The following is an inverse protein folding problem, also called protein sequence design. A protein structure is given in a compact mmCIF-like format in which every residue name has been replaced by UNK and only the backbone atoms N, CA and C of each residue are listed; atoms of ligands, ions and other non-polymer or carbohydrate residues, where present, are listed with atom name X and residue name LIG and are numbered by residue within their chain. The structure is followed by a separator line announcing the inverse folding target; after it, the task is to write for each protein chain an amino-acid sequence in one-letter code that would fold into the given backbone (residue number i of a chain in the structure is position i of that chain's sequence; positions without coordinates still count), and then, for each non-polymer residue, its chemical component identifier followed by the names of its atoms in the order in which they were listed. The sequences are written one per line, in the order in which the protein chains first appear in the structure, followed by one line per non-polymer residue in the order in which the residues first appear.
data_IF_310086357020
#
_entry.id   IF_310086357020
#
_cell.length_a   1.000
_cell.length_b   1.000
_cell.length_c   1.000
_cell.angle_alpha   90.00
_cell.angle_beta   90.00
_cell.angle_gamma   90.00
#
_symmetry.space_group_name_H-M   'P 1'
#
loop_
_entity.id
_entity.type
_entity.pdbx_description
1 polymer ?
#
# COMPACT_ATOMS: atom_id res chain seq x y z
N UNK A 1 -0.16 -16.53 -28.68
CA UNK A 1 0.13 -14.92 -28.26
C UNK A 1 0.34 -15.71 -27.07
N UNK A 2 1.78 -16.17 -26.26
CA UNK A 2 2.03 -16.23 -25.06
C UNK A 2 1.35 -15.38 -24.08
N UNK A 3 1.55 -15.39 -22.76
CA UNK A 3 0.13 -15.25 -21.56
C UNK A 3 1.37 -14.15 -20.98
N UNK A 4 0.62 -13.18 -19.91
CA UNK A 4 1.03 -12.40 -18.73
C UNK A 4 1.29 -13.19 -17.81
N UNK A 5 1.99 -12.53 -16.86
CA UNK A 5 1.78 -13.01 -15.49
C UNK A 5 0.60 -13.49 -14.73
N UNK A 6 0.00 -12.46 -14.59
CA UNK A 6 -1.50 -12.53 -14.18
C UNK A 6 -2.28 -13.19 -15.10
N UNK A 7 -2.88 -13.36 -16.39
CA UNK A 7 -2.90 -14.28 -16.90
C UNK A 7 -3.00 -15.82 -16.63
N UNK A 8 -1.92 -16.12 -16.29
CA UNK A 8 -0.80 -17.47 -15.94
C UNK A 8 -1.51 -17.81 -14.89
N UNK A 9 -1.25 -17.24 -13.78
CA UNK A 9 -1.80 -16.93 -12.66
C UNK A 9 -3.06 -17.02 -12.66
N UNK A 10 -4.11 -16.42 -12.89
CA UNK A 10 -5.68 -17.28 -13.40
C UNK A 10 -5.64 -18.10 -13.96
N UNK A 11 -5.06 -18.27 -15.22
CA UNK A 11 -5.50 -19.29 -15.81
C UNK A 11 -5.26 -21.06 -14.83
N UNK A 12 -4.12 -20.57 -14.18
CA UNK A 12 -3.77 -21.88 -13.49
C UNK A 12 -4.50 -21.70 -12.15
N UNK A 13 -4.87 -20.64 -11.57
CA UNK A 13 -6.13 -20.54 -10.32
C UNK A 13 -7.70 -21.09 -10.82
N UNK A 14 -7.84 -21.10 -11.98
CA UNK A 14 -9.14 -21.69 -12.87
C UNK A 14 -9.12 -22.59 -13.21
N UNK A 15 -7.96 -23.41 -13.44
CA UNK A 15 -8.00 -24.70 -13.49
C UNK A 15 -8.35 -24.77 -15.43
N UNK A 16 -7.67 -23.54 -15.99
CA UNK A 16 -7.76 -23.64 -17.57
C UNK A 16 -6.70 -23.51 -18.05
N UNK A 17 -6.47 -23.94 -19.48
CA UNK A 17 -5.14 -23.98 -20.07
C UNK A 17 -4.71 -22.49 -20.69
N UNK A 18 -5.69 -21.82 -20.70
CA UNK A 18 -5.39 -20.45 -20.94
C UNK A 18 -6.36 -19.52 -20.53
N UNK A 19 -5.99 -18.10 -20.68
CA UNK A 19 -6.79 -17.42 -20.63
C UNK A 19 -6.56 -16.11 -21.55
N UNK A 20 -7.33 -14.82 -22.30
CA UNK A 20 -7.22 -13.97 -22.88
C UNK A 20 -8.18 -12.64 -22.49
N UNK A 21 -7.77 -11.67 -22.49
CA UNK A 21 -8.47 -10.58 -22.38
C UNK A 21 -9.79 -10.84 -23.01
N UNK A 22 -10.79 -10.58 -22.45
CA UNK A 22 -12.19 -10.24 -22.00
C UNK A 22 -13.20 -11.67 -21.52
N UNK A 23 -11.72 -12.58 -21.25
CA UNK A 23 -12.61 -13.72 -20.58
C UNK A 23 -13.38 -13.28 -19.38
N UNK A 24 -13.71 -14.26 -18.84
CA UNK A 24 -14.14 -14.25 -17.54
C UNK A 24 -13.70 -15.47 -17.06
N UNK A 25 -13.04 -15.93 -15.78
CA UNK A 25 -13.00 -17.06 -15.15
C UNK A 25 -12.59 -16.96 -13.60
N UNK A 26 -13.99 -18.08 -13.15
CA UNK A 26 -13.62 -18.68 -11.75
C UNK A 26 -12.23 -18.95 -11.36
N UNK A 27 -11.58 -18.23 -10.28
CA UNK A 27 -10.61 -19.31 -9.50
C UNK A 27 -10.15 -18.97 -8.21
N UNK A 28 -9.74 -20.14 -7.87
CA UNK A 28 -9.11 -20.64 -6.47
C UNK A 28 -8.50 -19.69 -5.87
N UNK A 29 -8.91 -19.17 -4.44
CA UNK A 29 -8.53 -18.26 -3.66
C UNK A 29 -7.41 -18.80 -2.64
N UNK A 30 -6.06 -18.35 -2.81
CA UNK A 30 -5.41 -18.94 -1.69
C UNK A 30 -5.21 -18.49 -0.49
N UNK A 31 -5.59 -16.84 -0.39
CA UNK A 31 -5.49 -15.64 0.23
C UNK A 31 -6.71 -14.63 0.42
N UNK A 32 -7.78 -15.36 1.77
CA UNK A 32 -8.45 -13.94 1.54
C UNK A 32 -8.49 -13.54 2.92
N UNK A 33 -8.59 -12.07 3.23
CA UNK A 33 -7.98 -11.14 3.86
C UNK A 33 -9.36 -10.13 4.33
N UNK A 34 -9.76 -10.74 5.92
CA UNK A 34 -10.57 -9.60 6.19
C UNK A 34 -10.13 -8.69 6.96
N UNK A 35 -10.77 -7.55 7.19
CA UNK A 35 -10.75 -6.69 7.99
C UNK A 35 -11.67 -6.28 9.07
N UNK A 36 -11.37 -5.22 10.02
CA UNK A 36 -12.45 -4.59 11.01
C UNK A 36 -13.78 -4.86 10.66
N UNK A 37 -13.46 -3.04 9.82
CA UNK A 37 -14.69 -3.05 8.55
C UNK A 37 -15.86 -4.24 8.37
N UNK A 38 -14.85 -5.39 7.92
CA UNK A 38 -16.02 -6.46 7.23
C UNK A 38 -17.07 -6.62 8.67
N UNK A 39 -16.77 -6.72 9.56
CA UNK A 39 -17.82 -7.26 10.79
C UNK A 39 -18.47 -6.30 11.15
N UNK A 40 -18.45 -4.77 10.53
CA UNK A 40 -19.81 -3.69 11.06
C UNK A 40 -21.20 -4.87 10.40
N UNK A 41 -21.79 -4.03 11.16
CA UNK A 41 -23.58 -4.24 11.20
C UNK A 41 -23.52 -3.99 9.77
N UNK A 42 -22.90 -3.09 9.09
CA UNK A 42 -23.10 -2.56 7.68
C UNK A 42 -22.96 -3.84 6.98
N UNK A 43 -21.90 -4.33 6.69
CA UNK A 43 -21.59 -5.12 5.87
C UNK A 43 -21.60 -6.68 6.14
N UNK A 44 -21.76 -6.99 7.85
CA UNK A 44 -21.65 -8.29 8.06
C UNK A 44 -22.90 -9.30 7.67
N UNK A 45 -22.54 -10.52 7.74
CA UNK A 45 -23.67 -11.74 7.44
C UNK A 45 -23.16 -12.11 8.01
N UNK A 46 -24.00 -13.48 8.98
CA UNK A 46 -23.79 -14.30 9.65
C UNK A 46 -23.15 -15.53 8.47
N UNK A 47 -22.03 -15.89 8.70
CA UNK A 47 -21.39 -17.01 7.87
C UNK A 47 -21.47 -18.51 8.77
N UNK A 48 -21.96 -19.49 8.08
CA UNK A 48 -22.37 -20.73 8.27
C UNK A 48 -21.39 -21.64 8.32
N UNK A 49 -20.14 -21.39 7.84
CA UNK A 49 -18.96 -22.16 6.82
C UNK A 49 -18.02 -21.22 6.07
N UNK A 50 -17.06 -21.50 6.58
CA UNK A 50 -15.96 -21.46 5.77
C UNK A 50 -14.99 -22.37 5.01
N UNK A 51 -14.51 -22.35 3.81
CA UNK A 51 -14.13 -22.99 2.55
C UNK A 51 -12.93 -23.58 3.50
N UNK A 52 -11.83 -23.13 3.80
CA UNK A 52 -10.34 -23.26 4.93
C UNK A 52 -10.32 -22.02 5.51
N UNK A 53 -9.83 -22.60 6.89
CA UNK A 53 -9.61 -21.51 7.77
C UNK A 53 -7.87 -20.91 7.58
N UNK A 54 -7.33 -21.99 6.84
CA UNK A 54 -6.08 -22.03 6.68
C UNK A 54 -5.82 -21.10 5.71
N UNK A 55 -6.57 -20.58 4.73
CA UNK A 55 -6.83 -19.46 3.79
C UNK A 55 -6.87 -18.41 4.25
N UNK A 56 -7.63 -18.12 5.57
CA UNK A 56 -8.19 -17.12 6.43
C UNK A 56 -7.43 -15.73 6.58
N UNK A 57 -7.19 -14.83 6.68
CA UNK A 57 -5.97 -14.30 7.13
C UNK A 57 -7.18 -12.45 8.25
N UNK A 58 -7.05 -12.29 9.29
CA UNK A 58 -7.91 -11.24 10.00
C UNK A 58 -7.03 -10.69 10.79
N UNK A 59 -7.46 -9.70 9.99
CA UNK A 59 -6.25 -8.10 10.55
C UNK A 59 -7.63 -7.25 11.16
N UNK A 60 -7.52 -6.49 12.17
CA UNK A 60 -8.18 -5.34 12.70
C UNK A 60 -6.78 -4.04 12.33
N UNK A 61 -6.97 -2.89 11.34
CA UNK A 61 -6.65 -1.96 11.26
C UNK A 61 -6.87 -0.85 11.05
N UNK A 62 -8.35 -0.45 10.38
CA UNK A 62 -9.33 0.57 10.56
C UNK A 62 -9.08 1.45 11.39
N UNK A 63 -9.91 0.22 12.14
CA UNK A 63 -10.64 1.32 13.04
C UNK A 63 -9.89 0.94 14.93
N UNK A 64 -8.61 1.14 14.88
CA UNK A 64 -8.00 0.47 16.20
C UNK A 64 -6.66 1.58 16.88
N UNK A 65 -7.34 1.65 17.96
CA UNK A 65 -7.99 1.08 18.88
C UNK A 65 -9.71 1.42 18.55
N UNK A 66 -10.48 0.97 18.88
CA UNK A 66 -12.05 1.41 18.41
C UNK A 66 -12.20 3.05 18.82
N UNK A 67 -12.57 3.30 17.66
CA UNK A 67 -12.81 4.99 18.20
C UNK A 67 -14.00 4.87 18.53
N UNK A 68 -15.04 4.57 18.59
CA UNK A 68 -16.18 4.36 18.98
C UNK A 68 -17.03 3.01 18.77
N UNK A 69 -18.24 2.82 19.88
CA UNK A 69 -18.96 1.63 20.12
C UNK A 69 -19.04 0.89 19.02
N UNK A 70 -19.73 1.49 17.99
CA UNK A 70 -20.10 0.65 16.58
C UNK A 70 -18.81 -0.27 16.13
N UNK A 71 -17.41 0.22 15.75
CA UNK A 71 -16.52 -0.53 15.69
C UNK A 71 -15.99 -1.49 16.99
N UNK A 72 -15.92 -1.12 18.30
CA UNK A 72 -15.83 -1.93 18.74
C UNK A 72 -16.48 -3.35 18.96
N UNK A 73 -18.10 -2.75 18.99
CA UNK A 73 -18.95 -3.91 18.40
C UNK A 73 -18.29 -5.23 17.16
N UNK A 74 -18.06 -4.42 16.44
CA UNK A 74 -17.49 -5.06 14.57
C UNK A 74 -16.16 -5.95 15.58
N UNK A 75 -15.21 -5.49 16.28
CA UNK A 75 -14.19 -6.44 16.66
C UNK A 75 -14.29 -7.23 17.59
N UNK A 76 -15.73 -7.57 18.13
CA UNK A 76 -16.16 -8.06 18.97
C UNK A 76 -16.59 -9.05 17.97
N UNK A 77 -17.61 -9.04 17.25
CA UNK A 77 -18.09 -10.25 15.98
C UNK A 77 -17.13 -10.86 15.09
N UNK A 78 -15.85 -9.76 14.69
CA UNK A 78 -14.56 -10.63 13.82
C UNK A 78 -13.83 -11.61 15.37
N UNK A 79 -13.51 -11.42 16.32
CA UNK A 79 -13.27 -12.14 17.03
C UNK A 79 -13.84 -13.30 17.81
N UNK A 80 -15.56 -13.21 17.20
CA UNK A 80 -16.03 -14.59 17.35
C UNK A 80 -16.11 -15.23 16.41
N UNK A 81 -16.29 -14.50 14.88
CA UNK A 81 -15.87 -15.37 13.66
C UNK A 81 -14.41 -16.08 13.96
N UNK A 82 -13.40 -15.63 14.03
CA UNK A 82 -12.38 -15.96 14.52
C UNK A 82 -11.97 -17.03 15.26
N UNK A 83 -12.72 -17.32 16.66
CA UNK A 83 -12.67 -18.33 17.79
C UNK A 83 -13.83 -19.06 16.55
N UNK A 84 -15.04 -19.11 16.07
CA UNK A 84 -15.94 -19.77 15.59
C UNK A 84 -15.28 -21.16 14.56
N UNK A 85 -14.49 -20.49 13.69
CA UNK A 85 -13.88 -21.14 12.40
C UNK A 85 -12.54 -21.30 12.66
N UNK A 86 -11.67 -21.51 13.97
CA UNK A 86 -10.46 -21.78 14.07
C UNK A 86 -9.43 -21.22 13.91
N UNK A 87 -9.74 -19.41 13.20
CA UNK A 87 -8.54 -19.16 12.16
C UNK A 87 -7.35 -18.80 13.06
N UNK A 88 -6.20 -19.09 12.43
CA UNK A 88 -5.02 -18.90 13.46
C UNK A 88 -4.17 -17.62 12.64
N UNK A 89 -4.39 -17.15 11.86
CA UNK A 89 -3.81 -15.98 10.60
C UNK A 89 -4.40 -14.54 11.56
N UNK A 90 -4.77 -14.34 12.68
CA UNK A 90 -5.80 -13.30 13.28
C UNK A 90 -4.36 -12.10 13.85
N UNK A 91 -4.75 -11.52 13.63
CA UNK A 91 -3.66 -9.52 13.91
C UNK A 91 -4.88 -9.11 14.61
N UNK A 92 -4.62 -9.28 15.61
CA UNK A 92 -5.72 -8.58 16.60
C UNK A 92 -5.02 -7.02 17.21
N UNK A 93 -5.22 -6.36 18.04
CA UNK A 93 -4.92 -5.33 18.76
C UNK A 93 -3.77 -5.97 20.02
N UNK A 94 -2.63 -5.45 19.58
CA UNK A 94 -1.76 -6.14 20.34
C UNK A 94 -0.23 -6.00 19.62
N UNK A 95 0.28 -7.53 20.07
CA UNK A 95 1.35 -7.70 19.17
C UNK A 95 1.66 -7.93 18.00
N UNK A 96 0.59 -8.14 17.14
CA UNK A 96 0.42 -8.49 15.83
C UNK A 96 0.10 -7.24 15.16
N UNK A 97 -0.42 -6.96 15.92
CA UNK A 97 -1.25 -5.49 15.13
C UNK A 97 -0.43 -4.81 14.26
N UNK A 98 -1.14 -4.59 12.76
CA UNK A 98 -1.06 -4.23 11.73
C UNK A 98 -1.68 -3.91 10.33
N UNK A 99 -1.58 -2.81 9.56
CA UNK A 99 -2.25 -2.82 8.39
C UNK A 99 -2.56 -3.73 7.89
N UNK A 100 -3.27 -4.25 7.10
CA UNK A 100 -3.46 -5.43 6.85
C UNK A 100 -2.65 -5.75 5.85
N UNK A 101 -2.57 -5.00 4.47
CA UNK A 101 -1.18 -4.84 3.87
C UNK A 101 0.13 -5.47 3.69
N UNK A 102 0.28 -4.14 5.26
CA UNK A 102 1.57 -4.40 5.71
C UNK A 102 1.65 -5.74 6.42
N UNK A 103 1.00 -6.12 6.62
CA UNK A 103 0.82 -7.79 7.71
C UNK A 103 0.59 -8.84 6.68
N UNK A 104 0.04 -8.53 5.59
CA UNK A 104 0.69 -9.56 4.64
C UNK A 104 1.64 -9.60 4.08
N UNK A 105 2.79 -8.98 3.97
CA UNK A 105 3.83 -9.03 3.80
C UNK A 105 4.96 -9.16 4.73
N UNK A 106 4.69 -8.94 6.14
CA UNK A 106 5.49 -9.28 6.69
C UNK A 106 5.44 -10.60 7.43
N UNK A 107 4.53 -11.42 7.12
CA UNK A 107 4.13 -12.70 7.20
C UNK A 107 4.06 -13.51 5.87
N UNK A 108 4.68 -13.16 4.41
CA UNK A 108 5.13 -13.60 3.47
C UNK A 108 3.34 -14.22 3.16
N UNK A 109 2.15 -13.70 3.34
CA UNK A 109 0.69 -14.70 2.96
C UNK A 109 0.72 -13.95 1.88
N UNK A 110 0.72 -13.49 0.65
CA UNK A 110 1.23 -12.78 -0.57
C UNK A 110 2.30 -14.35 -1.02
N UNK A 111 2.67 -14.99 -1.39
CA UNK A 111 3.00 -16.02 -1.95
C UNK A 111 3.28 -16.02 -3.61
N UNK A 112 4.27 -15.72 -4.44
CA UNK A 112 3.97 -16.05 -5.40
C UNK A 112 3.63 -16.84 -6.46
N UNK A 113 3.19 -16.30 -7.48
CA UNK A 113 2.07 -17.25 -8.32
C UNK A 113 0.81 -17.08 -7.79
N UNK A 114 0.52 -17.06 -6.77
CA UNK A 114 -1.00 -17.43 -5.70
C UNK A 114 -1.61 -16.11 -6.37
N UNK A 115 -3.24 -16.41 -5.87
CA UNK A 115 -4.23 -15.79 -5.88
C UNK A 115 -4.47 -15.04 -4.08
N UNK A 116 -4.47 -13.75 -4.27
CA UNK A 116 -4.90 -13.10 -3.14
C UNK A 116 -5.93 -11.59 -3.10
N UNK A 117 -6.96 -12.04 -2.17
CA UNK A 117 -8.05 -11.11 -2.07
C UNK A 117 -8.14 -10.56 -0.84
N UNK A 118 -8.73 -9.11 -1.03
CA UNK A 118 -9.19 -8.58 0.50
C UNK A 118 -10.63 -7.62 -0.32
N UNK A 119 -11.32 -7.07 0.77
CA UNK A 119 -12.16 -5.78 0.51
C UNK A 119 -11.29 -4.79 0.62
N UNK A 120 -10.26 -3.94 0.81
CA UNK A 120 -10.01 -3.38 0.77
C UNK A 120 -9.16 -2.60 -0.70
N UNK A 121 -8.96 -1.66 -0.93
CA UNK A 121 -9.04 -1.17 -2.42
C UNK A 121 -7.21 -1.26 -2.74
N UNK A 122 -6.33 -1.30 -1.26
CA UNK A 122 -5.01 -1.50 -1.80
C UNK A 122 -3.90 -2.78 -1.29
N UNK A 123 -4.91 -4.00 -1.57
CA UNK A 123 -4.85 -5.27 -2.07
C UNK A 123 -3.47 -5.24 -2.91
N UNK A 124 -3.64 -4.52 -4.09
CA UNK A 124 -2.85 -4.89 -5.38
C UNK A 124 -1.30 -4.66 -4.52
N UNK A 125 -1.09 -4.03 -3.01
CA UNK A 125 0.37 -4.38 -2.60
C UNK A 125 1.25 -5.58 -2.87
N UNK A 126 0.53 -6.83 -2.95
CA UNK A 126 0.43 -8.09 -2.95
C UNK A 126 1.47 -8.19 -4.06
N UNK A 127 0.79 -7.50 -5.01
CA UNK A 127 1.98 -7.64 -6.70
C UNK A 127 3.29 -7.22 -6.65
N UNK A 128 3.89 -6.74 -5.74
CA UNK A 128 5.07 -6.91 -5.19
C UNK A 128 6.12 -7.92 -5.33
N UNK A 129 5.11 -9.05 -4.56
CA UNK A 129 5.53 -10.03 -4.36
C UNK A 129 5.20 -11.74 -5.80
N UNK A 130 5.18 -11.12 -6.51
CA UNK A 130 4.41 -11.43 -7.74
C UNK A 130 3.16 -12.73 -7.24
N UNK A 131 2.44 -11.40 -6.99
CA UNK A 131 0.60 -12.39 -6.34
C UNK A 131 0.19 -11.61 -6.88
N UNK A 132 -1.02 -12.73 -7.70
CA UNK A 132 -1.99 -11.96 -8.05
C UNK A 132 -3.34 -11.32 -7.14
N UNK A 133 -2.90 -9.93 -6.71
CA UNK A 133 -3.89 -9.82 -5.22
C UNK A 133 -4.42 -8.14 -5.96
N UNK A 134 -5.75 -8.34 -5.44
CA UNK A 134 -6.53 -7.40 -5.85
C UNK A 134 -7.57 -6.93 -4.43
N UNK A 135 -8.27 -6.31 -4.76
CA UNK A 135 -8.94 -5.22 -3.73
C UNK A 135 -10.54 -6.56 -4.57
N UNK A 136 -11.95 -6.44 -3.66
CA UNK A 136 -12.85 -7.00 -4.21
C UNK A 136 -13.87 -6.61 -3.47
N UNK A 137 -15.17 -6.53 -3.81
CA UNK A 137 -16.34 -5.90 -2.73
C UNK A 137 -16.56 -6.50 -1.75
N UNK A 138 -17.75 -6.33 -1.05
CA UNK A 138 -17.35 -6.73 0.57
C UNK A 138 -18.46 -8.23 0.37
N UNK A 139 -19.11 -8.25 -0.55
CA UNK A 139 -19.62 -9.90 -0.88
C UNK A 139 -18.91 -10.67 -1.22
N UNK A 140 -18.06 -10.20 -2.00
CA UNK A 140 -17.14 -10.88 -2.82
C UNK A 140 -15.87 -11.60 -1.84
N UNK A 141 -15.71 -10.76 -0.91
CA UNK A 141 -14.28 -11.41 0.30
C UNK A 141 -15.38 -12.21 0.95
N UNK A 142 -16.68 -11.84 1.36
CA UNK A 142 -17.34 -12.88 2.08
C UNK A 142 -17.72 -14.64 1.32
N UNK A 143 -17.87 -14.46 -0.05
CA UNK A 143 -17.87 -15.38 -1.02
C UNK A 143 -16.38 -16.21 -0.89
N UNK A 144 -15.31 -15.72 -1.27
CA UNK A 144 -13.99 -15.79 -1.29
C UNK A 144 -14.19 -16.72 0.38
N UNK A 145 -14.32 -16.62 1.57
CA UNK A 145 -13.79 -16.83 3.19
C UNK A 145 -15.00 -18.23 3.09
N UNK A 146 -16.21 -18.39 2.15
CA UNK A 146 -17.40 -19.40 2.40
C UNK A 146 -16.76 -20.34 1.52
N UNK A 147 -16.35 -19.61 0.06
CA UNK A 147 -15.98 -21.06 -0.72
C UNK A 147 -14.49 -21.17 -1.60
N UNK A 148 -13.60 -20.12 -0.68
CA UNK A 148 -12.23 -20.46 -1.56
C UNK A 148 -12.12 -19.87 -3.26
N UNK A 149 -13.05 -19.19 -3.63
CA UNK A 149 -13.25 -19.19 -4.79
C UNK A 149 -13.84 -17.61 -5.11
N UNK A 150 -13.11 -16.85 -5.78
CA UNK A 150 -13.76 -15.92 -6.67
C UNK A 150 -14.03 -15.78 -8.46
N UNK A 151 -14.43 -15.09 -9.35
CA UNK A 151 -14.54 -14.71 -10.66
C UNK A 151 -13.48 -12.84 -10.80
N UNK A 152 -12.50 -13.29 -11.68
CA UNK A 152 -12.35 -12.09 -12.19
C UNK A 152 -12.71 -12.16 -13.94
N UNK A 153 -12.94 -11.53 -14.27
CA UNK A 153 -12.31 -10.74 -16.07
C UNK A 153 -10.79 -10.45 -16.22
N UNK A 154 -10.54 -10.98 -17.36
CA UNK A 154 -9.13 -11.03 -17.21
C UNK A 154 -8.97 -9.67 -18.40
N UNK A 155 -8.22 -8.76 -18.22
CA UNK A 155 -7.94 -7.06 -18.55
C UNK A 155 -6.72 -7.62 -19.90
N UNK A 156 -6.47 -6.88 -20.34
CA UNK A 156 -5.12 -6.47 -21.30
C UNK A 156 -4.13 -5.99 -20.77
N UNK A 157 -2.66 -6.16 -20.40
CA UNK A 157 -1.86 -5.67 -19.78
C UNK A 157 -0.91 -4.97 -20.55
N UNK A 158 -0.57 -3.81 -19.31
CA UNK A 158 0.27 -2.67 -19.76
C UNK A 158 1.77 -3.20 -19.01
N UNK A 159 2.97 -3.47 -19.78
CA UNK A 159 4.31 -3.51 -19.10
C UNK A 159 5.28 -2.35 -19.42
N UNK A 160 5.30 -2.42 -18.21
CA UNK A 160 6.37 -1.06 -17.38
C UNK A 160 7.91 -1.90 -17.22
N UNK A 161 8.85 -1.57 -18.06
CA UNK A 161 10.47 -2.22 -18.08
C UNK A 161 11.40 -1.21 -17.15
N UNK A 162 11.88 -1.55 -16.57
CA UNK A 162 12.32 -0.52 -15.55
C UNK A 162 13.78 -0.17 -15.46
N UNK A 163 13.81 0.85 -16.07
CA UNK A 163 16.09 1.14 -16.24
C UNK A 163 16.25 2.20 -15.29
N UNK A 164 17.65 1.91 -15.49
CA UNK A 164 17.98 3.42 -14.43
C UNK A 164 18.27 3.27 -12.95
N UNK A 165 18.44 4.46 -12.21
CA UNK A 165 18.14 3.86 -10.91
C UNK A 165 17.76 5.64 -10.18
N UNK A 166 17.26 5.35 -9.00
CA UNK A 166 16.57 6.57 -8.39
C UNK A 166 17.83 7.77 -8.26
N UNK A 167 17.46 8.76 -8.04
CA UNK A 167 18.00 9.91 -7.86
C UNK A 167 18.29 9.66 -5.92
N UNK A 168 18.97 10.41 -5.52
CA UNK A 168 19.22 10.13 -3.61
C UNK A 168 18.15 10.52 -2.88
N UNK A 169 17.37 11.12 -3.41
CA UNK A 169 16.27 11.63 -2.68
C UNK A 169 15.03 11.49 -3.35
N UNK A 170 15.02 10.80 -4.03
CA UNK A 170 13.77 10.11 -4.63
C UNK A 170 13.33 8.75 -4.15
N UNK A 171 11.91 8.79 -3.85
CA UNK A 171 11.11 7.67 -3.84
C UNK A 171 10.52 6.84 -4.34
N UNK A 172 9.85 6.02 -3.65
CA UNK A 172 8.68 5.49 -4.65
C UNK A 172 7.51 5.51 -4.69
N UNK A 173 7.58 6.72 -3.59
CA UNK A 173 6.22 7.53 -3.89
C UNK A 173 6.49 8.50 -5.34
N UNK A 174 7.48 8.92 -5.15
CA UNK A 174 7.62 9.94 -6.41
C UNK A 174 7.79 9.26 -7.91
N UNK A 175 7.76 7.35 -7.94
CA UNK A 175 7.81 7.06 -8.93
C UNK A 175 6.55 6.49 -9.33
N UNK A 176 5.79 6.48 -8.07
CA UNK A 176 4.30 6.53 -8.53
C UNK A 176 3.45 7.45 -8.92
N UNK A 177 4.06 8.79 -8.27
CA UNK A 177 3.59 10.05 -8.89
C UNK A 177 3.91 10.79 -10.24
N UNK A 178 5.20 10.14 -10.38
CA UNK A 178 5.69 10.08 -12.12
C UNK A 178 4.92 9.28 -12.69
N UNK A 179 4.14 8.11 -12.30
CA UNK A 179 3.94 7.50 -13.46
C UNK A 179 2.66 7.79 -13.42
N UNK A 180 1.61 8.08 -12.92
CA UNK A 180 0.46 8.99 -12.29
C UNK A 180 0.42 10.09 -13.32
N UNK A 181 1.19 10.95 -13.30
CA UNK A 181 1.14 12.15 -14.11
C UNK A 181 1.82 11.97 -15.62
N UNK A 182 2.26 10.71 -15.74
CA UNK A 182 3.26 11.03 -17.15
C UNK A 182 2.03 9.79 -18.25
N UNK A 183 1.43 9.16 -17.92
CA UNK A 183 0.72 7.84 -18.35
C UNK A 183 -1.16 8.24 -17.50
N UNK A 184 -0.75 8.65 -16.87
CA UNK A 184 -2.52 8.96 -16.13
C UNK A 184 -3.07 7.47 -16.19
N UNK A 185 -4.71 7.46 -16.28
CA UNK A 185 -5.31 6.38 -16.01
C UNK A 185 -5.18 5.11 -16.94
N UNK A 186 -5.33 4.12 -16.28
CA UNK A 186 -5.23 2.95 -16.37
C UNK A 186 -6.28 1.60 -16.24
N UNK A 187 -7.18 2.32 -16.71
CA UNK A 187 -8.63 1.75 -16.25
C UNK A 187 -8.54 0.62 -17.51
N UNK A 188 -9.57 -0.65 -17.03
CA UNK A 188 -9.52 -1.66 -17.76
C UNK A 188 -8.12 -2.18 -17.83
N UNK A 189 -7.15 -2.51 -17.76
CA UNK A 189 -5.75 -2.53 -18.12
C UNK A 189 -4.61 -3.30 -16.51
N UNK A 190 -4.52 -4.51 -16.68
CA UNK A 190 -3.70 -4.95 -15.45
C UNK A 190 -1.97 -3.96 -15.54
N UNK A 191 -1.43 -3.62 -14.89
CA UNK A 191 0.14 -3.36 -14.43
C UNK A 191 1.14 -4.70 -14.69
N UNK A 192 2.15 -4.98 -15.38
CA UNK A 192 3.28 -5.36 -14.97
C UNK A 192 4.46 -4.53 -15.26
N UNK A 193 5.33 -4.73 -13.86
CA UNK A 193 6.54 -4.58 -13.98
C UNK A 193 7.36 -5.35 -13.60
N UNK A 194 8.62 -4.88 -15.24
CA UNK A 194 9.71 -6.10 -15.27
C UNK A 194 11.17 -4.71 -15.70
N UNK A 195 12.22 -5.83 -15.87
CA UNK A 195 13.25 -4.94 -16.91
C UNK A 195 14.45 -4.74 -16.14
N UNK A 196 15.55 -4.97 -16.69
CA UNK A 196 17.06 -5.24 -16.25
C UNK A 196 17.34 -4.32 -15.16
N UNK A 197 17.00 -2.96 -14.42
CA UNK A 197 17.03 -2.46 -13.17
C UNK A 197 15.72 -2.97 -12.04
N UNK A 198 14.93 -3.31 -12.34
CA UNK A 198 13.75 -3.86 -11.24
C UNK A 198 14.82 -4.01 -9.96
N UNK A 199 15.63 -5.33 -10.03
CA UNK A 199 16.41 -5.19 -8.95
C UNK A 199 17.03 -4.31 -8.09
N UNK A 200 16.90 -3.25 -8.49
CA UNK A 200 17.34 -1.72 -7.70
C UNK A 200 16.58 -1.48 -6.58
N UNK A 201 15.12 -1.66 -7.11
CA UNK A 201 14.23 -1.40 -6.12
C UNK A 201 13.93 -2.70 -5.10
N UNK A 202 13.62 -1.69 -3.83
CA UNK A 202 13.74 -2.78 -2.66
C UNK A 202 12.23 -2.92 -2.45
N UNK A 203 12.01 -3.80 -1.71
CA UNK A 203 10.55 -4.65 -1.87
C UNK A 203 9.58 -3.69 -1.17
N UNK A 204 10.01 -2.78 -0.06
CA UNK A 204 8.78 -1.71 0.50
C UNK A 204 8.49 -0.93 -0.71
N UNK A 205 9.98 -0.54 -1.32
CA UNK A 205 9.28 0.61 -3.09
C UNK A 205 8.39 -0.25 -3.68
N UNK A 206 8.28 -1.55 -3.95
CA UNK A 206 7.51 -2.22 -4.90
C UNK A 206 6.15 -2.31 -4.58
N UNK A 207 5.97 -2.75 -3.20
CA UNK A 207 5.20 -2.73 -2.27
C UNK A 207 4.05 -1.02 -2.62
N UNK A 208 4.77 -0.30 -2.13
CA UNK A 208 4.22 1.35 -2.25
C UNK A 208 3.95 1.51 -4.14
N UNK A 209 4.67 0.98 -4.94
CA UNK A 209 4.82 1.31 -6.63
C UNK A 209 3.00 0.19 -6.66
N UNK A 210 3.02 -0.82 -6.55
CA UNK A 210 1.76 -1.61 -6.68
C UNK A 210 0.56 -1.27 -5.97
N UNK A 211 0.87 -0.85 -4.91
CA UNK A 211 -0.62 -0.67 -3.64
C UNK A 211 -1.10 0.83 -4.55
N UNK A 212 -0.29 1.87 -4.70
CA UNK A 212 -0.76 2.87 -5.39
C UNK A 212 -1.11 2.76 -6.97
N UNK A 213 -0.96 1.70 -7.73
CA UNK A 213 -1.00 1.23 -8.98
C UNK A 213 -2.99 1.27 -8.89
N UNK A 214 -3.75 1.22 -7.78
CA UNK A 214 -5.53 1.06 -7.72
C UNK A 214 -5.40 2.46 -7.52
N UNK A 215 -4.80 3.55 -7.41
CA UNK A 215 -5.29 4.81 -7.85
C UNK A 215 -5.16 5.29 -9.24
N UNK A 216 -4.03 4.46 -9.84
CA UNK A 216 -4.37 4.61 -11.59
C UNK A 216 -5.45 3.59 -11.99
N UNK A 217 -6.49 3.10 -11.53
CA UNK A 217 -7.64 2.64 -11.77
C UNK A 217 -7.27 1.30 -12.03
N UNK A 218 -5.93 0.40 -12.41
CA UNK A 218 -5.19 -0.77 -12.73
C UNK A 218 -6.18 -1.85 -11.93
N UNK A 219 -6.41 -3.19 -12.61
CA UNK A 219 -7.33 -3.82 -12.12
C UNK A 219 -6.14 -5.02 -10.78
N UNK A 220 -4.82 -5.30 -11.47
CA UNK A 220 -3.89 -5.81 -11.09
C UNK A 220 -2.21 -5.24 -11.81
N UNK A 221 -2.07 -5.08 -10.50
CA UNK A 221 -0.15 -4.49 -10.93
C UNK A 221 0.25 -5.60 -9.96
N UNK A 222 1.01 -6.20 -10.81
CA UNK A 222 2.33 -7.30 -10.63
C UNK A 222 3.94 -6.65 -10.90
N UNK A 223 4.66 -7.25 -10.01
CA UNK A 223 6.42 -7.34 -10.49
C UNK A 223 6.42 -8.86 -10.83
N UNK A 224 7.64 -8.75 -11.61
CA UNK A 224 8.59 -10.08 -11.81
C UNK A 224 9.28 -10.71 -10.83
N UNK A 225 9.02 -12.25 -10.65
CA UNK A 225 9.71 -12.59 -9.21
C UNK A 225 11.53 -12.57 -9.95
N UNK A 226 12.12 -11.82 -8.73
CA UNK A 226 13.53 -11.89 -8.78
C UNK A 226 14.02 -12.34 -6.99
N UNK A 227 15.18 -12.38 -6.90
CA UNK A 227 16.34 -12.80 -5.84
C UNK A 227 15.24 -12.02 -4.44
N UNK A 228 15.19 -10.46 -4.38
CA UNK A 228 14.83 -9.77 -3.69
C UNK A 228 13.25 -10.65 -3.31
N UNK A 229 12.73 -10.85 -4.12
CA UNK A 229 11.44 -11.37 -3.96
C UNK A 229 11.14 -12.84 -3.23
N UNK A 230 11.88 -13.20 -3.91
CA UNK A 230 11.99 -14.59 -3.23
C UNK A 230 12.79 -15.21 -2.25
N UNK A 231 13.70 -14.47 -1.93
CA UNK A 231 14.18 -14.23 -0.39
C UNK A 231 13.35 -13.00 1.00
N UNK A 232 12.46 -12.72 0.39
CA UNK A 232 11.60 -11.63 1.70
C UNK A 232 10.29 -13.00 1.69
N UNK A 233 10.21 -13.51 0.87
CA UNK A 233 8.93 -14.58 1.19
C UNK A 233 9.39 -15.95 1.87
N UNK A 234 10.67 -16.30 1.43
CA UNK A 234 11.71 -17.35 1.80
C UNK A 234 11.73 -17.69 3.54
N UNK A 235 11.85 -16.73 3.72
CA UNK A 235 12.48 -16.08 5.21
C UNK A 235 11.37 -16.08 6.10
N UNK A 236 10.05 -15.60 5.50
CA UNK A 236 8.90 -15.01 6.38
C UNK A 236 7.62 -16.14 6.21
N UNK A 237 7.71 -17.02 5.17
CA UNK A 237 6.72 -18.41 5.08
C UNK A 237 7.47 -19.50 4.54
N UNK A 238 7.57 -20.73 5.40
CA UNK A 238 8.20 -22.23 4.48
C UNK A 238 7.21 -22.82 4.13
N UNK A 239 5.60 -22.01 3.69
CA UNK A 239 5.03 -22.88 2.32
C UNK A 239 5.69 -22.93 0.91
N UNK A 240 5.62 -23.84 0.75
CA UNK A 240 6.11 -23.87 -1.02
C UNK A 240 5.35 -22.87 -1.67
N UNK A 241 5.81 -22.12 -2.93
CA UNK A 241 5.68 -21.33 -4.56
C UNK A 241 6.54 -21.43 -5.11
N UNK A 242 5.61 -21.18 -6.20
CA UNK A 242 5.85 -21.05 -7.73
C UNK A 242 5.82 -19.69 -8.21
N UNK A 243 7.06 -19.25 -8.16
CA UNK A 243 6.69 -18.05 -9.03
C UNK A 243 6.66 -17.95 -10.49
N UNK A 244 5.78 -16.65 -11.05
CA UNK A 244 5.06 -16.56 -11.94
C UNK A 244 5.99 -15.76 -13.41
N UNK A 245 6.31 -16.33 -14.58
CA UNK A 245 6.93 -15.10 -15.30
C UNK A 245 6.11 -15.13 -16.45
N UNK A 246 6.19 -14.15 -17.16
CA UNK A 246 5.47 -13.72 -18.79
C UNK A 246 6.05 -14.75 -19.54
N UNK A 247 5.58 -15.36 -20.45
CA UNK A 247 5.84 -16.29 -21.53
C UNK A 247 6.34 -15.03 -22.39
N UNK A 248 7.97 -15.91 -22.88
CA UNK A 248 8.53 -15.17 -23.73
C UNK A 248 8.20 -14.07 -25.29
N UNK A 249 6.75 -14.73 -25.75
CA UNK A 249 6.01 -14.21 -26.81
C UNK A 249 4.60 -13.22 -26.17
N UNK A 250 4.73 -13.18 -24.52
CA UNK A 250 3.17 -12.68 -24.11
C UNK A 250 2.52 -11.53 -24.69
N UNK A 251 1.52 -11.22 -24.99
CA UNK A 251 0.95 -10.36 -25.39
C UNK A 251 0.62 -9.23 -24.48
N UNK A 252 1.70 -8.03 -24.51
CA UNK A 252 0.80 -6.30 -23.94
C UNK A 252 -0.08 -5.71 -24.66
N UNK A 253 -0.53 -4.77 -24.00
CA UNK A 253 -1.46 -3.99 -24.88
C UNK A 253 -0.33 -2.64 -25.08
N UNK A 254 0.46 -2.23 -24.61
CA UNK A 254 1.70 -1.53 -24.53
C UNK A 254 2.77 -1.88 -23.69
N UNK A 255 3.88 -1.46 -24.55
CA UNK A 255 5.33 -1.74 -23.43
C UNK A 255 5.45 -0.68 -23.31
N UNK A 256 6.40 -0.29 -22.32
CA UNK A 256 6.40 1.07 -21.66
C UNK A 256 8.04 0.70 -20.95
N UNK A 257 8.95 2.02 -21.22
CA UNK A 257 10.16 1.95 -20.45
C UNK A 257 9.67 3.21 -19.47
N UNK A 258 9.97 2.47 -17.99
CA UNK A 258 9.87 3.50 -17.12
C UNK A 258 11.32 3.91 -16.38
N UNK A 259 12.12 4.40 -16.91
CA UNK A 259 13.64 5.24 -16.63
C UNK A 259 13.44 6.23 -15.29
N UNK A 260 13.76 5.16 -14.21
CA UNK A 260 13.98 5.73 -13.08
C UNK A 260 14.81 7.31 -12.61
N UNK A 261 15.85 7.10 -13.50
CA UNK A 261 16.33 8.29 -13.34
C UNK A 261 16.21 9.66 -14.17
N UNK A 262 14.79 9.64 -14.48
CA UNK A 262 13.64 10.93 -15.07
C UNK A 262 13.01 11.10 -13.99
N UNK A 263 12.57 9.91 -12.99
CA UNK A 263 11.61 10.84 -11.56
C UNK A 263 12.63 11.61 -10.89
N UNK A 264 11.55 13.04 -10.48
CA UNK A 264 12.35 14.13 -10.12
C UNK A 264 11.03 14.15 -8.30
N UNK A 265 11.52 14.68 -7.80
CA UNK A 265 10.73 15.15 -6.54
C UNK A 265 9.49 15.89 -6.51
N UNK A 266 8.47 15.18 -6.75
CA UNK A 266 7.03 15.47 -7.13
C UNK A 266 5.68 15.57 -5.62
N UNK A 267 4.97 16.40 -5.77
CA UNK A 267 3.87 16.80 -5.15
C UNK A 267 2.65 17.41 -5.67
N UNK A 268 1.51 16.20 -5.44
CA UNK A 268 0.25 16.23 -5.88
C UNK A 268 -0.43 17.58 -5.21
N UNK A 269 -1.25 18.01 -6.25
CA UNK A 269 -1.81 19.11 -5.79
C UNK A 269 -3.51 18.47 -5.23
N UNK A 270 -4.04 19.11 -4.72
CA UNK A 270 -5.84 18.81 -3.82
C UNK A 270 -6.60 18.18 -4.90
N UNK A 271 -6.99 17.48 -4.22
CA UNK A 271 -8.13 16.83 -5.18
C UNK A 271 -8.17 15.32 -6.07
N UNK A 272 -7.02 15.09 -6.37
CA UNK A 272 -6.69 14.30 -7.51
C UNK A 272 -5.66 14.13 -7.22
N UNK A 273 -5.04 12.89 -8.04
CA UNK A 273 -3.62 12.38 -7.98
C UNK A 273 -3.77 11.87 -9.80
N UNK A 274 -4.26 12.03 -10.44
CA UNK A 274 -4.10 11.19 -11.67
C UNK A 274 -4.08 12.82 -12.55
N UNK A 275 -3.05 13.04 -13.43
CA UNK A 275 -2.18 13.93 -13.84
C UNK A 275 -2.01 15.25 -13.08
N UNK A 276 -1.75 15.24 -11.80
CA UNK A 276 -1.80 16.90 -10.95
C UNK A 276 -0.93 16.63 -10.11
N UNK A 277 0.35 15.82 -10.39
CA UNK A 277 1.75 16.03 -9.90
C UNK A 277 2.49 16.98 -10.47
N UNK A 278 3.20 17.89 -9.58
CA UNK A 278 3.93 18.78 -9.99
C UNK A 278 5.39 18.75 -9.48
N UNK A 279 6.25 19.06 -10.04
CA UNK A 279 7.78 19.50 -9.25
C UNK A 279 7.28 19.81 -7.99
N UNK A 280 7.97 19.51 -6.54
CA UNK A 280 7.74 20.32 -5.40
C UNK A 280 8.29 21.75 -5.49
N UNK A 281 8.88 22.43 -6.30
CA UNK A 281 9.22 23.83 -6.77
C UNK A 281 8.31 24.67 -7.06
N UNK A 282 7.15 24.08 -7.57
CA UNK A 282 6.13 24.57 -8.02
C UNK A 282 5.06 25.08 -6.83
N UNK A 283 5.10 24.28 -5.72
CA UNK A 283 3.94 24.05 -4.62
C UNK A 283 5.03 24.50 -3.32
N UNK A 284 6.38 24.94 -3.82
CA UNK A 284 6.93 25.12 -2.23
C UNK A 284 6.97 26.52 -1.65
N UNK A 285 6.65 26.89 -0.36
CA UNK A 285 6.48 27.70 0.71
C UNK A 285 4.93 28.01 0.98
N UNK A 286 4.24 26.49 -0.09
CA UNK A 286 2.84 26.70 0.47
C UNK A 286 2.36 26.19 2.03
N UNK A 287 2.13 26.79 3.08
CA UNK A 287 1.81 26.80 4.30
C UNK A 287 0.82 25.76 4.66
N UNK A 288 1.22 25.04 5.77
CA UNK A 288 0.97 23.52 5.94
C UNK A 288 0.63 23.76 7.61
N UNK A 289 -0.85 23.24 7.73
CA UNK A 289 -1.28 22.86 9.08
C UNK A 289 -0.58 21.31 9.90
N UNK A 290 -0.50 20.33 8.58
CA UNK A 290 -0.75 19.00 9.33
C UNK A 290 0.15 18.76 8.05
N UNK A 291 1.52 17.45 8.86
CA UNK A 291 2.49 16.36 8.41
C UNK A 291 1.63 15.07 8.62
N UNK A 292 1.07 14.11 7.25
CA UNK A 292 0.89 12.68 7.87
C UNK A 292 2.53 11.92 7.36
N UNK A 293 2.74 10.90 7.85
CA UNK A 293 3.79 9.89 7.62
C UNK A 293 2.77 8.81 7.80
N UNK A 294 2.56 7.39 7.23
CA UNK A 294 2.11 6.81 7.23
C UNK A 294 1.19 6.16 6.10
N UNK A 295 0.31 4.72 6.62
CA UNK A 295 -0.49 3.65 5.79
C UNK A 295 0.48 2.86 5.06
N UNK A 296 -0.74 1.72 4.51
CA UNK A 296 -0.04 0.38 3.51
C UNK A 296 0.76 1.01 2.60
N UNK A 297 0.85 2.32 2.06
CA UNK A 297 1.52 2.57 1.29
C UNK A 297 3.24 2.84 1.99
N UNK A 298 3.18 3.82 2.63
CA UNK A 298 4.28 4.38 3.27
C UNK A 298 4.53 4.94 4.86
N UNK A 299 4.10 3.50 5.31
CA UNK A 299 4.46 3.86 6.82
C UNK A 299 5.17 2.70 7.20
N UNK A 300 6.10 2.27 6.14
CA UNK A 300 7.29 0.70 5.80
C UNK A 300 8.21 1.87 6.49
N UNK A 301 9.20 0.50 6.68
CA UNK A 301 10.57 0.67 7.44
C UNK A 301 11.45 1.53 6.58
N UNK A 302 11.26 1.44 5.46
CA UNK A 302 12.09 2.48 4.48
C UNK A 302 11.76 3.92 4.42
N UNK A 303 10.31 3.74 4.65
CA UNK A 303 9.22 5.54 4.55
C UNK A 303 10.11 6.16 6.37
N UNK A 304 10.32 5.36 7.32
CA UNK A 304 10.55 5.71 8.59
C UNK A 304 11.90 5.98 8.69
N UNK A 305 12.58 5.68 7.87
CA UNK A 305 14.29 5.74 8.21
C UNK A 305 14.61 6.73 7.01
N UNK A 306 13.93 6.99 5.53
CA UNK A 306 14.27 8.55 4.97
C UNK A 306 13.63 9.67 5.77
N UNK A 307 12.26 9.37 6.49
CA UNK A 307 11.74 10.45 7.39
C UNK A 307 12.32 11.25 8.69
N UNK A 308 13.18 9.64 9.31
CA UNK A 308 13.78 9.93 10.54
C UNK A 308 15.38 10.85 10.32
N UNK A 309 15.88 10.36 8.82
CA UNK A 309 16.93 10.94 8.40
C UNK A 309 17.04 12.47 8.59
N UNK A 310 15.86 12.98 7.96
CA UNK A 310 15.34 14.51 7.36
C UNK A 310 15.08 14.84 8.72
N UNK A 311 14.54 14.70 9.89
CA UNK A 311 14.20 14.98 11.45
C UNK A 311 15.29 15.26 12.23
N UNK A 312 16.27 14.38 11.78
CA UNK A 312 17.46 13.97 12.94
C UNK A 312 18.56 15.42 13.32
N UNK A 313 18.22 16.31 14.13
CA UNK A 313 18.18 17.31 14.92
C UNK A 313 18.01 18.28 14.68
N UNK A 314 16.32 18.49 14.05
CA UNK A 314 15.79 19.36 13.98
C UNK A 314 14.13 19.02 14.37
N UNK A 315 13.22 20.16 14.36
CA UNK A 315 12.07 20.61 14.96
C UNK A 315 11.37 20.68 14.15
N UNK A 316 9.76 20.08 14.40
CA UNK A 316 8.88 20.69 13.47
C UNK A 316 8.18 21.70 13.83
N UNK A 317 8.08 22.67 12.99
CA UNK A 317 7.36 23.60 13.16
C UNK A 317 6.51 24.52 13.95
N UNK A 318 6.65 25.42 14.45
CA UNK A 318 5.72 26.03 15.58
C UNK A 318 4.22 26.21 15.09
N UNK A 319 2.55 25.55 15.28
CA UNK A 319 1.44 25.05 14.62
C UNK A 319 1.88 24.43 13.46
N UNK A 320 2.33 23.12 13.26
CA UNK A 320 2.40 21.80 12.55
C UNK A 320 2.45 20.98 13.02
N UNK A 321 0.91 19.97 13.06
CA UNK A 321 1.14 18.79 13.70
C UNK A 321 1.94 17.43 12.59
N UNK A 322 3.12 17.05 13.09
CA UNK A 322 3.79 15.81 12.35
C UNK A 322 2.97 14.76 12.80
N UNK A 323 2.05 13.69 12.20
CA UNK A 323 2.27 12.40 12.52
C UNK A 323 2.57 11.42 11.87
N UNK A 324 3.09 10.65 12.56
CA UNK A 324 3.88 9.22 12.09
C UNK A 324 3.36 7.84 12.34
N UNK A 325 2.81 7.16 11.63
CA UNK A 325 2.27 5.96 11.89
C UNK A 325 2.80 5.09 11.30
N UNK A 326 3.69 4.05 11.96
CA UNK A 326 4.05 3.03 11.73
C UNK A 326 3.09 1.59 11.00
N UNK A 327 3.31 1.15 9.67
CA UNK A 327 2.62 0.05 9.05
C UNK A 327 2.14 -1.29 9.79
N UNK A 328 3.16 -1.66 10.86
CA UNK A 328 2.58 -2.95 11.65
C UNK A 328 3.46 -2.87 12.84
N UNK A 329 3.35 -3.43 13.98
CA UNK A 329 4.22 -3.36 15.34
C UNK A 329 5.67 -4.04 14.90
N UNK A 330 5.85 -4.79 13.77
CA UNK A 330 6.99 -5.21 13.22
C UNK A 330 7.73 -4.00 12.85
N UNK A 331 7.23 -2.98 12.09
CA UNK A 331 7.57 -2.05 11.41
C UNK A 331 7.93 -1.09 12.74
N UNK A 332 7.45 -1.00 13.83
CA UNK A 332 7.22 -0.21 14.85
C UNK A 332 8.29 -0.59 15.95
N UNK A 333 8.77 -2.05 16.09
CA UNK A 333 10.00 -2.49 16.80
C UNK A 333 11.30 -2.59 15.81
N UNK A 334 10.91 -2.36 14.94
CA UNK A 334 12.08 -2.67 13.75
C UNK A 334 13.26 -0.94 14.09
N UNK A 335 11.69 -0.02 13.51
CA UNK A 335 11.91 1.68 14.21
C UNK A 335 12.74 2.15 15.22
N UNK A 336 11.90 1.49 16.80
CA UNK A 336 12.47 1.31 17.62
C UNK A 336 14.11 1.46 18.00
N UNK A 337 14.02 0.15 17.54
CA UNK A 337 15.58 -0.23 17.66
C UNK A 337 16.51 0.28 16.76
N UNK A 338 16.40 0.93 15.64
CA UNK A 338 16.52 1.64 15.05
C UNK A 338 17.22 3.39 15.12
N UNK A 339 16.37 3.77 16.59
CA UNK A 339 16.14 4.80 17.07
C UNK A 339 15.30 5.91 16.33
N UNK A 340 14.60 5.54 15.27
CA UNK A 340 13.72 6.71 14.35
C UNK A 340 12.87 6.87 15.40
N UNK A 341 12.18 6.08 16.25
CA UNK A 341 11.21 6.64 17.09
C UNK A 341 11.33 7.60 17.72
N UNK A 342 12.66 7.49 18.68
CA UNK A 342 12.95 8.81 19.34
C UNK A 342 13.49 10.16 18.78
N UNK A 343 13.85 9.79 17.07
CA UNK A 343 14.00 11.27 16.31
C UNK A 343 12.96 11.54 16.39
N UNK A 344 12.19 11.07 16.03
CA UNK A 344 10.28 11.37 15.49
C UNK A 344 9.96 12.14 16.85
N UNK A 345 10.15 11.55 17.93
CA UNK A 345 9.80 11.93 19.30
C UNK A 345 10.02 13.31 20.03
N UNK A 346 11.88 13.32 19.80
CA UNK A 346 12.49 14.48 19.96
C UNK A 346 12.48 15.70 18.68
N UNK A 347 11.94 15.32 18.08
CA UNK A 347 11.34 16.33 16.90
C UNK A 347 10.04 17.35 17.20
N UNK A 348 9.59 16.52 18.13
CA UNK A 348 8.10 16.65 18.10
C UNK A 348 6.94 16.20 17.61
N UNK A 349 7.41 15.13 16.72
CA UNK A 349 5.85 14.59 16.35
C UNK A 349 5.07 13.85 16.79
N UNK A 350 4.09 13.33 16.67
CA UNK A 350 3.37 12.30 16.94
C UNK A 350 3.21 10.97 16.69
N UNK A 351 3.86 9.89 17.72
CA UNK A 351 3.92 8.67 16.87
C UNK A 351 3.04 7.77 17.43
N UNK A 352 1.81 7.05 16.54
CA UNK A 352 0.53 6.36 16.50
C UNK A 352 0.88 4.76 16.63
N UNK A 353 0.13 4.61 17.34
CA UNK A 353 0.14 2.91 17.39
C UNK A 353 -0.40 2.48 15.41
N UNK A 354 0.10 1.47 14.73
CA UNK A 354 -0.42 0.58 13.77
C UNK A 354 -1.62 1.10 13.51
N UNK A 355 -1.82 1.45 12.32
CA UNK A 355 -3.66 1.75 11.89
C UNK A 355 -3.68 2.54 10.52
N UNK A 356 -4.68 2.18 10.11
CA UNK A 356 -5.19 3.09 9.14
C UNK A 356 -5.43 4.63 9.23
N UNK A 357 -5.77 4.53 10.38
CA UNK A 357 -5.89 5.95 11.51
C UNK A 357 -6.62 7.53 10.23
N UNK A 358 -5.59 8.47 9.98
CA UNK A 358 -6.28 9.79 9.34
C UNK A 358 -6.18 9.08 8.03
N UNK A 359 -5.33 8.30 7.25
CA UNK A 359 -5.33 8.21 5.88
C UNK A 359 -6.83 7.46 5.42
N UNK A 360 -7.50 6.81 6.58
CA UNK A 360 -9.59 6.49 5.88
C UNK A 360 -9.78 7.04 6.42
N UNK A 361 -9.45 8.03 7.06
CA UNK A 361 -10.84 9.44 7.72
C UNK A 361 -11.68 9.20 8.97
N UNK A 362 -10.61 8.06 9.49
CA UNK A 362 -11.07 7.39 10.45
C UNK A 362 -11.21 7.73 11.89
N UNK A 363 -9.66 8.47 12.76
CA UNK A 363 -9.52 8.58 13.10
C UNK A 363 -7.99 9.07 13.03
N UNK A 364 -7.09 9.68 14.68
CA UNK A 364 -6.30 10.17 15.05
C UNK A 364 -4.89 10.90 13.84
N UNK A 365 -5.80 12.03 14.04
CA UNK A 365 -4.96 13.31 12.95
C UNK A 365 -5.89 13.49 12.02
N UNK A 366 -7.44 13.53 12.26
CA UNK A 366 -8.52 13.91 11.17
C UNK A 366 -8.00 15.77 10.97
N UNK A 367 -8.13 16.52 9.51
CA UNK A 367 -8.17 17.70 9.45
C UNK A 367 -9.21 18.44 10.14
N UNK A 368 -9.30 19.46 10.29
CA UNK A 368 -10.12 20.62 10.54
C UNK A 368 -10.76 21.34 9.03
N UNK A 369 -11.81 21.90 9.19
CA UNK A 369 -12.35 22.81 8.31
C UNK A 369 -11.34 23.72 7.74
N UNK A 370 -10.89 24.18 6.35
CA UNK A 370 -10.17 25.19 5.68
C UNK A 370 -8.36 24.77 6.09
N UNK A 371 -8.14 23.23 6.82
CA UNK A 371 -6.45 23.03 7.43
C UNK A 371 -5.81 22.44 6.20
N UNK A 372 -4.59 22.62 6.16
CA UNK A 372 -3.84 22.59 4.48
C UNK A 372 -2.92 21.48 5.36
N UNK A 373 -2.98 19.93 4.72
CA UNK A 373 -2.26 18.77 4.56
C UNK A 373 -1.47 18.42 3.69
N UNK A 374 -0.10 17.62 4.29
CA UNK A 374 0.78 17.15 2.85
C UNK A 374 0.99 15.81 3.63
N UNK A 375 0.70 14.90 2.96
CA UNK A 375 0.95 13.63 3.07
C UNK A 375 1.42 12.25 2.46
N UNK A 376 2.23 11.71 3.12
CA UNK A 376 2.42 10.35 2.40
C UNK A 376 1.46 9.15 2.30
N UNK A 377 0.06 9.27 2.39
CA UNK A 377 -0.68 8.39 2.61
C UNK A 377 -1.16 7.73 0.89
N UNK A 378 -1.80 7.28 1.00
CA UNK A 378 -2.68 6.71 -0.84
C UNK A 378 -3.73 7.67 -1.57
N UNK A 379 -4.38 8.57 -0.71
CA UNK A 379 -4.86 9.22 -1.25
C UNK A 379 -5.11 10.83 -0.82
N UNK A 380 -5.62 12.04 -1.73
CA UNK A 380 -6.01 13.56 -1.42
C UNK A 380 -7.00 13.86 -2.10
N UNK A 381 -7.95 13.23 -2.30
CA UNK A 381 -9.50 13.35 -2.80
C UNK A 381 -9.56 14.27 -1.49
N UNK A 382 -10.68 15.04 -2.06
CA UNK A 382 -11.64 16.04 -0.90
C UNK A 382 -12.82 15.61 0.30
N UNK A 383 -12.41 15.72 1.30
CA UNK A 383 -12.64 15.05 2.31
C UNK A 383 -11.95 14.03 2.85
N UNK A 384 -11.12 13.19 2.48
CA UNK A 384 -10.26 12.23 2.38
C UNK A 384 -10.20 11.93 4.14
N UNK A 385 -9.10 12.65 4.68
CA UNK A 385 -8.72 12.80 6.14
C UNK A 385 -9.35 13.66 6.98
N UNK A 386 -10.41 14.13 6.44
CA UNK A 386 -11.27 14.94 7.52
C UNK A 386 -12.30 15.52 7.25
N UNK A 387 -12.01 16.79 7.44
CA UNK A 387 -13.32 17.91 6.64
C UNK A 387 -13.72 18.42 5.42
N UNK A 388 -14.25 18.72 4.63
CA UNK A 388 -14.28 18.69 3.27
C UNK A 388 -13.75 19.88 2.50
N UNK A 389 -13.42 21.10 3.05
CA UNK A 389 -12.77 21.90 3.41
C UNK A 389 -11.25 22.32 2.94
N UNK A 390 -10.95 20.85 3.84
CA UNK A 390 -9.41 20.66 4.08
C UNK A 390 -8.44 20.43 2.60
N UNK A 391 -7.31 21.05 2.61
CA UNK A 391 -6.53 21.15 1.35
C UNK A 391 -5.38 20.11 1.46
N UNK A 392 -5.41 18.75 0.57
CA UNK A 392 -4.51 17.62 1.10
C UNK A 392 -3.49 17.48 0.06
N UNK A 393 -2.69 18.23 0.45
CA UNK A 393 -1.36 17.53 -0.68
C UNK A 393 -0.72 16.22 -0.50
N UNK A 394 -0.15 15.80 -1.54
CA UNK A 394 0.74 14.42 -1.49
C UNK A 394 2.10 14.44 -1.74
N UNK A 395 3.22 14.00 -0.85
CA UNK A 395 4.34 13.62 -1.39
C UNK A 395 4.71 12.45 -0.92
N UNK A 396 6.35 12.15 -1.04
CA UNK A 396 7.05 11.48 -0.20
C UNK A 396 7.21 11.72 1.41
N UNK A 397 7.52 10.44 1.96
CA UNK A 397 7.95 10.71 3.13
C UNK A 397 8.95 11.61 3.82
N UNK A 398 9.89 11.54 2.70
CA UNK A 398 10.69 12.76 3.04
C UNK A 398 10.55 14.34 2.78
N UNK A 399 9.75 14.25 1.70
CA UNK A 399 9.08 15.59 1.53
C UNK A 399 8.01 16.20 2.58
N UNK A 400 7.44 15.35 3.07
CA UNK A 400 6.28 15.56 4.65
C UNK A 400 7.05 15.64 5.36
N UNK A 401 8.55 15.36 5.75
CA UNK A 401 9.76 15.54 6.92
C UNK A 401 10.01 16.77 6.58
N UNK A 402 10.61 17.19 5.51
CA UNK A 402 11.15 18.39 5.23
C UNK A 402 10.47 19.81 5.20
N UNK A 403 8.95 19.46 5.05
CA UNK A 403 8.15 20.46 5.07
C UNK A 403 7.68 20.90 6.37
N UNK A 404 6.98 19.63 7.17
CA UNK A 404 6.75 19.59 8.77
C UNK A 404 7.93 20.85 9.24
N UNK A 405 9.28 20.14 8.90
CA UNK A 405 10.52 21.33 9.66
C UNK A 405 9.96 22.76 9.58
N UNK A 406 9.83 23.23 8.00
CA UNK A 406 9.68 24.71 7.59
C UNK A 406 8.44 25.23 8.05
N UNK A 407 7.55 24.27 8.22
CA UNK A 407 6.08 24.57 8.34
C UNK A 407 5.29 25.17 6.84
N UNK A 408 6.09 25.12 6.05
CA UNK A 408 5.52 25.37 4.14
C UNK A 408 6.27 23.78 3.29
N UNK A 409 5.78 23.65 2.63
CA UNK A 409 5.92 22.62 1.50
C UNK A 409 7.32 23.16 0.72
N UNK A 410 8.31 21.94 1.19
CA UNK A 410 9.46 22.19 1.23
C UNK A 410 10.69 20.98 0.31
N UNK A 411 11.57 21.15 -0.36
CA UNK A 411 12.24 20.07 -1.06
C UNK A 411 12.99 19.47 0.66
N UNK A 412 12.72 18.38 0.05
CA UNK A 412 13.67 17.24 0.93
C UNK A 412 15.10 17.40 0.73
N UNK A 413 15.63 17.76 -0.40
CA UNK A 413 17.14 17.27 -1.17
C UNK A 413 18.43 17.70 0.16
N UNK A 414 18.52 19.18 0.08
CA UNK A 414 18.95 19.90 1.41
C UNK A 414 19.14 19.31 2.54
N UNK A 415 18.18 18.73 2.91
CA UNK A 415 18.27 18.12 3.77
C UNK A 415 18.53 16.28 4.26
N UNK A 416 18.57 15.85 3.20
CA UNK A 416 19.05 14.61 3.13
C UNK A 416 20.79 14.41 3.01
N UNK A 417 21.35 15.57 1.94
CA UNK A 417 22.64 16.09 1.90
C UNK A 417 23.72 16.51 3.20
N UNK A 418 22.71 17.18 3.98
CA UNK A 418 23.44 17.98 5.22
C UNK A 418 23.65 16.34 6.30
N UNK A 419 22.61 15.69 6.26
CA UNK A 419 22.59 13.94 6.73
C UNK A 419 23.93 13.17 6.29
N UNK A 420 24.26 13.11 5.28
CA UNK A 420 25.31 12.18 4.64
C UNK A 420 26.81 13.16 4.71
N UNK A 421 26.65 14.05 5.57
CA UNK A 421 28.03 14.95 5.63
C UNK A 421 29.04 14.41 6.92
#
# INVERSE_FOLDING_TARGET
MGMTIVEKILARAGGVPNVSPGDFVVVNVDTAVLFDNNFSTLYWRDVLKVADPEKIVVAFDHRVPPPDKASAQAQVVGRDFVNRFGIKRFHDIGRNLGISHVVVADNGYALPGTVLVCSDTHTGSGGAFNCAARGVGGPDIIYAAIKAETWFRVYPTIRYDIEGKLGPSVTAKDVFLYLANTYGDHAGHNIEFGGPDMGGLRIDARRTIAAMCTELNAEFAIFEADDVVIEHVQKRNPAPFTPTDPDADAGYAARRTLDLSQVEILVAKPDTLLNNAVPVREVAGTAIDQGFIGSCANGNLDDLEIAARVLTGRRVAPGVRLIVTPGSQEVYRQALKAGYIEIFMEAGAVVTNPTCGACSGGHMGLLGANETCITASTRNNKGRMGDPSARIYMGSPATVAATAITGVITDPGPFLMEAAS
#
